data_IF_824137622531
#
_entry.id   IF_824137622531
#
_cell.length_a   1.000
_cell.length_b   1.000
_cell.length_c   1.000
_cell.angle_alpha   90.00
_cell.angle_beta   90.00
_cell.angle_gamma   90.00
#
_symmetry.space_group_name_H-M   'P 1'
#
loop_
_entity.id
_entity.type
_entity.pdbx_description
1 polymer ?
#
# COMPACT_ATOMS: atom_id res chain seq x y z
N UNK A 1 -8.29 -11.24 14.70
CA UNK A 1 -8.77 -11.56 13.51
C UNK A 1 -7.86 -10.83 12.50
N UNK A 2 -6.85 -11.56 11.76
CA UNK A 2 -6.45 -10.86 10.62
C UNK A 2 -7.01 -10.11 9.42
N UNK A 3 -6.53 -9.34 9.59
CA UNK A 3 -6.55 -8.07 8.22
C UNK A 3 -7.01 -9.05 7.10
N UNK A 4 -8.09 -8.73 6.01
CA UNK A 4 -7.99 -9.08 4.70
C UNK A 4 -7.74 -8.39 3.44
N UNK A 5 -7.42 -8.72 2.29
CA UNK A 5 -7.32 -7.88 1.52
C UNK A 5 -8.43 -7.15 0.98
N UNK A 6 -8.38 -6.14 -0.15
CA UNK A 6 -8.98 -5.70 -0.89
C UNK A 6 -9.52 -6.08 -1.75
N UNK A 7 -11.19 -6.50 -2.47
CA UNK A 7 -11.10 -7.05 -3.80
C UNK A 7 -10.76 -6.37 -5.21
N UNK A 8 -11.20 -6.72 -6.21
CA UNK A 8 -10.77 -5.87 -7.13
C UNK A 8 -12.08 -4.81 -7.31
N UNK A 9 -13.23 -5.14 -6.82
CA UNK A 9 -14.20 -4.20 -6.82
C UNK A 9 -14.22 -3.43 -5.80
N UNK A 10 -13.72 -3.92 -4.74
CA UNK A 10 -13.84 -2.81 -3.41
C UNK A 10 -12.87 -2.14 -3.75
N UNK A 11 -11.57 -2.33 -4.28
CA UNK A 11 -10.63 -1.11 -4.64
C UNK A 11 -11.31 -0.08 -5.92
N UNK A 12 -12.17 -1.24 -6.63
CA UNK A 12 -12.38 0.04 -7.61
C UNK A 12 -13.53 1.17 -7.16
N UNK A 13 -14.44 0.87 -6.14
CA UNK A 13 -15.43 1.36 -5.87
C UNK A 13 -15.00 2.40 -4.36
N UNK A 14 -13.90 1.78 -4.11
CA UNK A 14 -13.37 3.36 -2.68
C UNK A 14 -12.78 3.92 -3.64
N UNK A 15 -11.89 3.61 -4.84
CA UNK A 15 -10.87 4.61 -5.74
C UNK A 15 -11.99 5.23 -6.55
N UNK A 16 -13.32 5.16 -7.09
CA UNK A 16 -14.36 6.23 -7.21
C UNK A 16 -14.50 7.20 -6.22
N UNK A 17 -15.14 6.54 -5.16
CA UNK A 17 -15.38 7.41 -3.88
C UNK A 17 -14.11 8.28 -3.56
N UNK A 18 -13.32 7.97 -3.65
CA UNK A 18 -12.23 9.51 -3.11
C UNK A 18 -11.86 9.96 -4.12
N UNK A 19 -11.98 10.02 -5.42
CA UNK A 19 -12.48 10.78 -6.25
C UNK A 19 -13.26 11.62 -6.80
N UNK A 20 -14.46 11.19 -6.70
CA UNK A 20 -15.75 12.19 -6.87
C UNK A 20 -15.85 12.85 -5.61
N UNK A 21 -15.20 12.34 -4.33
CA UNK A 21 -15.52 13.06 -3.09
C UNK A 21 -14.31 14.54 -3.43
N UNK A 22 -13.37 14.01 -4.32
CA UNK A 22 -12.07 14.68 -4.66
C UNK A 22 -10.91 14.97 -3.58
N UNK A 23 -10.92 14.20 -2.75
CA UNK A 23 -10.26 13.46 -2.08
C UNK A 23 -9.03 13.13 -2.44
N UNK A 24 -7.86 13.47 -2.74
CA UNK A 24 -6.94 13.18 -3.71
C UNK A 24 -5.44 12.83 -2.65
N UNK A 25 -6.15 13.19 -1.36
CA UNK A 25 -4.99 12.69 -0.29
C UNK A 25 -4.86 10.94 0.02
N UNK A 26 -6.21 10.86 0.25
CA UNK A 26 -6.95 9.27 0.30
C UNK A 26 -6.67 8.10 -1.16
N UNK A 27 -7.34 8.76 -1.96
CA UNK A 27 -7.16 8.35 -3.07
C UNK A 27 -5.47 8.07 -3.12
N UNK A 28 -4.64 8.90 -3.40
CA UNK A 28 -3.55 8.71 -3.68
C UNK A 28 -2.89 7.51 -2.07
N UNK A 29 -3.23 7.62 -1.61
CA UNK A 29 -2.73 6.62 -0.04
C UNK A 29 -3.61 5.09 -0.21
N UNK A 30 -4.69 4.87 -0.56
CA UNK A 30 -5.13 3.89 -1.37
C UNK A 30 -4.59 3.21 -2.75
N UNK A 31 -3.90 3.90 -4.06
CA UNK A 31 -3.20 3.50 -5.12
C UNK A 31 -2.00 3.33 -4.66
N UNK A 32 -1.42 4.07 -3.97
CA UNK A 32 0.22 4.29 -3.70
C UNK A 32 0.01 2.89 -2.87
N UNK A 33 -0.35 2.81 -1.85
CA UNK A 33 -0.76 1.66 -0.40
C UNK A 33 -0.61 0.37 -0.78
N UNK A 34 -1.58 0.19 -1.82
CA UNK A 34 -2.19 -1.37 -2.87
C UNK A 34 -1.24 -1.45 -4.34
N UNK A 35 -0.27 -0.03 -4.58
CA UNK A 35 0.27 -0.51 -5.62
C UNK A 35 1.60 -0.69 -5.25
N UNK A 36 2.24 -0.28 -3.87
CA UNK A 36 3.57 -0.67 -3.79
C UNK A 36 4.22 -1.84 -2.80
N UNK A 37 2.80 -1.65 -2.18
CA UNK A 37 3.00 -2.62 -0.92
C UNK A 37 3.70 -2.32 0.59
N UNK A 38 3.93 -1.23 0.86
CA UNK A 38 4.65 -0.41 1.78
C UNK A 38 4.04 -0.71 3.18
N UNK A 39 4.62 -0.23 4.30
CA UNK A 39 3.99 -0.29 5.65
C UNK A 39 3.38 0.49 5.50
N UNK A 40 2.17 0.77 6.36
CA UNK A 40 1.35 2.30 6.87
C UNK A 40 2.36 3.14 7.13
N UNK A 41 3.70 2.02 8.18
CA UNK A 41 4.44 3.79 8.81
C UNK A 41 5.81 3.95 7.90
N UNK A 42 5.75 3.29 6.81
CA UNK A 42 6.49 3.29 5.55
C UNK A 42 6.37 4.61 4.58
N UNK A 43 4.64 4.33 4.31
CA UNK A 43 3.55 5.49 3.57
C UNK A 43 3.61 6.88 4.03
N UNK A 44 4.02 6.68 5.48
CA UNK A 44 3.12 8.02 6.29
C UNK A 44 4.80 9.13 6.59
N UNK A 45 5.51 7.75 6.17
CA UNK A 45 7.32 8.75 6.49
C UNK A 45 7.44 9.36 5.08
N UNK A 46 6.65 9.21 4.14
CA UNK A 46 7.10 9.83 2.69
C UNK A 46 6.75 11.13 2.24
N UNK A 47 7.67 11.53 1.71
CA UNK A 47 8.03 13.18 1.38
C UNK A 47 7.34 13.36 -0.07
N UNK A 48 7.49 14.61 -0.60
CA UNK A 48 6.88 15.09 -1.80
C UNK A 48 8.30 14.98 -2.23
N UNK A 49 9.59 15.03 -2.00
CA UNK A 49 10.87 14.84 -2.52
C UNK A 49 10.89 13.14 -3.00
N UNK A 50 10.48 12.51 -2.26
CA UNK A 50 10.49 11.07 -2.14
C UNK A 50 9.73 10.70 -3.67
N UNK A 51 8.59 11.68 -4.26
CA UNK A 51 7.80 11.18 -5.30
C UNK A 51 8.07 12.36 -6.07
N UNK A 52 8.73 13.35 -6.45
CA UNK A 52 8.75 14.42 -6.96
C UNK A 52 9.86 14.63 -7.39
N UNK A 53 10.40 14.48 -8.13
CA UNK A 53 12.24 15.10 -8.38
C UNK A 53 12.15 16.21 -9.76
N UNK A 54 12.97 17.09 -10.06
CA UNK A 54 12.96 18.28 -10.65
C UNK A 54 11.04 18.66 -10.88
N UNK A 55 10.84 18.37 -12.24
CA UNK A 55 9.70 18.88 -12.67
C UNK A 55 8.33 17.50 -13.30
N UNK A 56 8.75 16.47 -12.65
CA UNK A 56 7.79 15.40 -12.72
C UNK A 56 7.79 14.28 -11.44
N UNK A 57 6.60 13.82 -11.92
CA UNK A 57 6.92 12.62 -11.14
C UNK A 57 7.69 11.35 -11.12
N UNK A 58 8.23 10.96 -9.97
CA UNK A 58 8.86 9.89 -10.10
C UNK A 58 8.77 8.64 -10.52
N UNK A 59 9.40 7.98 -11.62
CA UNK A 59 9.15 6.90 -11.53
C UNK A 59 9.51 5.21 -10.78
N UNK A 60 10.08 5.41 -10.07
CA UNK A 60 9.72 4.73 -8.67
C UNK A 60 10.04 5.50 -7.69
N UNK A 61 9.90 4.44 -5.91
CA UNK A 61 9.77 5.25 -4.92
C UNK A 61 10.58 4.42 -4.28
N UNK A 62 11.67 4.87 -3.48
CA UNK A 62 12.75 3.86 -2.44
C UNK A 62 12.47 4.91 -1.10
N UNK A 63 12.20 3.25 -0.19
CA UNK A 63 11.66 3.93 0.99
C UNK A 63 13.15 3.82 1.84
N UNK A 64 13.79 4.73 2.11
CA UNK A 64 15.12 4.84 3.26
C UNK A 64 14.89 3.96 4.16
N UNK A 65 16.59 3.07 4.31
CA UNK A 65 16.65 1.77 5.39
C UNK A 65 16.24 2.39 6.79
N UNK A 66 16.11 3.84 7.39
CA UNK A 66 16.64 4.35 8.44
C UNK A 66 14.55 3.83 8.51
N UNK A 67 14.07 4.25 7.60
CA UNK A 67 12.59 4.17 7.51
C UNK A 67 11.74 2.78 7.43
N UNK A 68 12.11 2.11 7.72
CA UNK A 68 12.23 0.23 7.43
C UNK A 68 12.36 -0.33 8.81
N UNK A 69 11.16 -1.13 8.72
CA UNK A 69 11.24 -1.78 10.48
C UNK A 69 12.69 -2.52 10.74
N UNK A 70 13.58 -2.50 11.87
CA UNK A 70 15.16 -2.86 11.85
C UNK A 70 15.65 -2.06 10.73
N UNK A 71 15.43 -1.16 10.44
CA UNK A 71 16.28 -0.03 9.61
C UNK A 71 17.30 0.81 10.49
N UNK A 72 17.17 0.87 11.86
CA UNK A 72 17.68 2.03 12.94
C UNK A 72 18.45 0.90 13.95
N UNK A 73 19.61 0.98 13.62
CA UNK A 73 21.03 0.96 14.10
C UNK A 73 21.99 0.12 13.35
N UNK A 74 23.42 0.35 14.40
CA UNK A 74 24.62 -0.09 13.27
C UNK A 74 24.87 -1.48 13.26
N UNK A 75 23.99 -2.84 13.66
CA UNK A 75 24.06 -3.80 13.68
C UNK A 75 22.78 -4.68 12.43
N UNK A 76 22.20 -3.55 11.97
CA UNK A 76 21.14 -4.01 11.17
C UNK A 76 21.37 -3.75 9.51
N UNK A 77 22.91 -4.15 9.15
CA UNK A 77 23.16 -4.11 8.12
C UNK A 77 22.68 -4.43 6.81
N UNK A 78 21.82 -5.73 7.04
CA UNK A 78 20.76 -6.49 5.98
C UNK A 78 20.32 -5.66 5.13
N UNK A 79 19.41 -4.95 6.29
CA UNK A 79 18.17 -3.88 5.87
C UNK A 79 18.91 -2.99 4.97
N UNK A 80 18.17 -3.45 3.23
CA UNK A 80 18.52 -2.53 2.50
C UNK A 80 17.07 -1.64 1.93
N UNK A 81 17.03 -0.05 2.08
CA UNK A 81 16.29 0.21 1.30
C UNK A 81 15.31 -0.40 0.38
N UNK A 82 14.18 -0.32 -0.14
CA UNK A 82 13.11 -0.70 -1.46
C UNK A 82 12.65 -0.26 -2.17
N UNK A 83 13.09 -0.35 -3.16
CA UNK A 83 12.69 0.05 -4.31
C UNK A 83 11.86 -0.18 -5.26
N UNK A 84 10.34 0.68 -5.50
CA UNK A 84 9.38 -0.04 -6.41
C UNK A 84 8.87 0.65 -7.33
N UNK A 85 9.20 -0.21 -8.67
CA UNK A 85 8.20 0.97 -9.46
C UNK A 85 6.94 1.00 -9.70
N UNK A 86 6.92 2.81 -10.02
CA UNK A 86 5.36 3.48 -10.12
C UNK A 86 4.28 2.96 -11.37
N UNK A 87 3.38 2.27 -10.99
CA UNK A 87 2.42 2.42 -12.32
C UNK A 87 1.66 3.65 -12.56
N UNK A 88 1.72 3.41 -13.68
CA UNK A 88 0.84 5.33 -14.45
C UNK A 88 -0.30 5.22 -13.46
N UNK A 89 -1.10 4.46 -13.16
CA UNK A 89 -2.40 5.24 -11.90
C UNK A 89 -2.02 5.83 -11.10
N UNK A 90 -0.90 5.13 -10.30
CA UNK A 90 -0.42 5.78 -9.19
C UNK A 90 0.24 7.31 -9.44
N UNK A 91 1.16 7.15 -10.48
CA UNK A 91 2.21 8.50 -10.95
C UNK A 91 0.99 9.59 -11.62
N UNK A 92 -0.41 9.51 -11.68
CA UNK A 92 -1.75 10.50 -12.08
C UNK A 92 -1.79 10.81 -10.70
N UNK A 93 -2.35 10.22 -9.67
CA UNK A 93 -2.51 9.88 -8.39
C UNK A 93 -1.85 11.25 -7.50
N UNK A 94 -0.85 10.38 -8.09
CA UNK A 94 0.65 11.51 -7.20
C UNK A 94 0.38 12.94 -7.63
N UNK A 95 0.29 13.10 -8.92
CA UNK A 95 0.04 14.56 -9.52
C UNK A 95 -1.20 15.20 -9.47
N UNK A 96 -1.80 14.28 -9.42
CA UNK A 96 -3.15 14.99 -9.01
C UNK A 96 -3.10 15.61 -7.46
N UNK A 97 -2.59 14.79 -6.55
CA UNK A 97 -2.85 15.27 -4.87
C UNK A 97 -1.44 16.61 -5.24
N UNK A 98 -0.31 16.69 -5.60
CA UNK A 98 0.95 17.09 -5.47
C UNK A 98 0.03 18.78 -6.33
N UNK A 99 -0.54 18.60 -6.85
CA UNK A 99 -1.52 19.75 -7.88
C UNK A 99 -2.52 20.68 -6.82
N UNK A 100 -3.04 19.81 -6.42
CA UNK A 100 -3.88 20.30 -5.44
C UNK A 100 -3.89 21.01 -3.92
N UNK A 101 -2.82 20.09 -3.37
CA UNK A 101 -2.04 21.09 -2.14
C UNK A 101 -1.16 22.33 -2.53
N UNK A 102 -0.89 22.56 -4.34
CA UNK A 102 0.07 23.63 -4.26
C UNK A 102 1.39 23.46 -3.92
N UNK A 103 2.22 22.86 -2.92
CA UNK A 103 3.26 22.70 -2.25
C UNK A 103 4.66 22.65 -3.34
N UNK A 104 5.35 23.57 -2.98
CA UNK A 104 6.62 23.61 -3.26
C UNK A 104 7.99 23.10 -2.43
N UNK A 105 7.31 22.95 -0.88
CA UNK A 105 8.12 22.02 0.17
C UNK A 105 8.55 20.72 -0.28
N UNK A 106 9.54 20.18 -0.25
CA UNK A 106 10.28 18.93 -0.75
C UNK A 106 10.14 18.04 0.33
N UNK A 107 10.38 18.75 1.72
CA UNK A 107 10.25 18.29 2.55
C UNK A 107 8.98 17.66 3.56
N UNK A 108 7.85 18.35 2.96
CA UNK A 108 6.52 18.42 3.37
C UNK A 108 6.04 16.91 3.24
N UNK A 109 5.46 16.85 4.30
CA UNK A 109 5.05 15.18 4.26
C UNK A 109 3.93 14.90 3.16
N UNK A 110 3.83 13.42 2.79
CA UNK A 110 3.36 13.15 1.46
C UNK A 110 1.76 13.25 1.68
N UNK A 111 1.31 12.60 3.16
CA UNK A 111 -0.14 12.31 3.96
C UNK A 111 0.07 12.97 5.01
N UNK A 112 -0.66 14.64 4.56
CA UNK A 112 -0.85 15.44 6.07
C UNK A 112 -1.72 15.67 6.22
N UNK A 113 -1.92 16.02 7.70
CA UNK A 113 -3.50 16.27 8.36
C UNK A 113 -4.00 17.48 7.80
N UNK A 114 -5.12 17.63 7.33
CA UNK A 114 -5.66 19.01 6.87
C UNK A 114 -5.62 20.44 8.10
N UNK A 115 -5.27 19.96 9.48
CA UNK A 115 -5.37 20.82 10.89
C UNK A 115 -3.93 20.86 11.02
N UNK A 116 -2.56 20.23 10.88
CA UNK A 116 -1.78 20.22 11.45
C UNK A 116 -0.36 20.80 10.73
N UNK A 117 -0.12 21.48 9.91
CA UNK A 117 0.40 22.44 8.98
C UNK A 117 1.68 21.55 8.55
N UNK A 118 1.67 20.83 7.62
CA UNK A 118 2.05 19.93 7.11
C UNK A 118 2.42 18.48 7.70
N UNK A 119 2.04 18.58 9.19
CA UNK A 119 2.47 16.91 10.00
C UNK A 119 2.25 16.11 9.07
N UNK A 120 2.79 14.90 9.06
CA UNK A 120 2.13 13.37 8.62
C UNK A 120 0.96 12.86 9.38
N UNK A 121 -0.21 12.26 8.81
CA UNK A 121 -0.92 11.42 9.08
C UNK A 121 -0.92 10.36 10.27
N UNK A 122 -1.06 10.26 11.49
CA UNK A 122 -0.83 8.74 12.20
C UNK A 122 -1.46 7.48 11.59
N UNK A 123 -1.36 6.69 11.83
CA UNK A 123 -1.84 5.36 11.18
C UNK A 123 -3.50 5.21 11.79
N UNK A 124 -3.74 5.99 13.01
CA UNK A 124 -5.41 5.79 13.24
C UNK A 124 -5.65 6.36 12.59
N UNK A 125 -5.86 7.68 11.65
CA UNK A 125 -6.34 8.52 11.34
C UNK A 125 -6.67 8.04 9.54
N UNK A 126 -5.46 7.16 9.30
CA UNK A 126 -5.41 6.17 8.59
C UNK A 126 -6.63 5.39 8.04
N UNK A 127 -6.55 4.25 9.50
CA UNK A 127 -7.96 3.27 9.72
C UNK A 127 -8.65 3.98 9.79
N UNK A 128 -9.37 5.21 10.12
CA UNK A 128 -10.58 5.86 9.83
C UNK A 128 -10.69 5.80 8.83
N UNK A 129 -10.34 6.69 8.09
CA UNK A 129 -10.36 7.11 6.67
C UNK A 129 -10.83 5.80 6.15
N UNK A 130 -9.88 4.82 5.83
CA UNK A 130 -10.43 3.28 4.90
C UNK A 130 -11.98 2.54 5.48
N UNK A 131 -12.05 2.67 7.20
CA UNK A 131 -13.30 1.79 7.80
C UNK A 131 -14.76 2.97 7.26
N UNK A 132 -14.32 4.11 7.62
CA UNK A 132 -15.40 5.19 7.27
C UNK A 132 -15.86 4.81 5.55
N UNK A 133 -14.91 4.99 4.70
CA UNK A 133 -15.08 4.91 3.36
C UNK A 133 -16.14 3.91 2.66
N UNK A 134 -15.14 2.20 3.71
CA UNK A 134 -15.70 0.90 3.32
C UNK A 134 -17.02 0.91 3.86
N UNK A 135 -17.35 1.55 4.98
CA UNK A 135 -19.08 1.92 5.55
C UNK A 135 -19.81 2.76 4.15
N UNK A 136 -19.52 3.98 4.29
CA UNK A 136 -19.98 4.43 3.02
C UNK A 136 -20.42 3.85 1.19
N UNK A 137 -19.08 3.10 0.82
CA UNK A 137 -19.34 2.29 -0.65
C UNK A 137 -20.17 1.02 0.16
N UNK A 138 -20.57 0.74 1.21
CA UNK A 138 -21.11 -0.95 1.61
C UNK A 138 -20.46 -2.01 1.60
N UNK A 139 -18.90 -1.44 1.88
CA UNK A 139 -18.31 -2.80 2.16
C UNK A 139 -17.95 -3.39 3.65
N UNK A 140 -18.06 -4.06 3.87
CA UNK A 140 -18.07 -4.42 5.80
C UNK A 140 -16.40 -4.28 6.36
N UNK A 141 -16.34 -3.52 7.36
CA UNK A 141 -15.23 -3.13 7.89
C UNK A 141 -14.82 -3.99 8.49
N UNK A 142 -15.43 -5.40 8.93
CA UNK A 142 -14.80 -5.83 9.96
C UNK A 142 -13.47 -6.34 10.11
N UNK A 143 -12.77 -6.50 8.78
CA UNK A 143 -11.40 -7.25 8.68
C UNK A 143 -10.94 -6.57 7.92
N UNK A 144 -10.98 -5.15 7.58
CA UNK A 144 -9.75 -3.80 7.12
C UNK A 144 -9.55 -3.15 8.52
N UNK A 145 -8.25 -3.31 7.77
CA UNK A 145 -7.05 -1.91 8.41
C UNK A 145 -6.60 -1.96 7.51
N UNK A 146 -5.18 -1.01 8.76
CA UNK A 146 -3.82 -0.27 7.61
C UNK A 146 -3.43 -1.64 7.03
N UNK A 147 -3.06 -2.77 6.73
CA UNK A 147 -2.61 -3.71 6.70
C UNK A 147 -3.39 -4.45 5.40
N UNK A 148 -4.51 -4.06 4.99
CA UNK A 148 -5.13 -4.53 3.91
C UNK A 148 -4.70 -3.88 2.30
N UNK A 149 -4.28 -2.44 2.66
CA UNK A 149 -3.48 -1.72 1.25
C UNK A 149 -2.43 -3.01 1.27
N UNK A 150 -1.58 -3.42 1.98
CA UNK A 150 -0.49 -4.19 1.78
C UNK A 150 -0.65 -5.58 1.56
N UNK A 151 -1.53 -5.96 1.95
CA UNK A 151 -2.73 -7.51 2.08
C UNK A 151 -2.55 -7.44 0.44
N UNK A 152 -3.31 -6.53 -0.46
CA UNK A 152 -3.99 -6.31 -1.56
C UNK A 152 -2.51 -6.48 -2.63
N UNK A 153 -1.53 -5.76 -2.33
CA UNK A 153 -0.76 -5.92 -3.12
C UNK A 153 0.35 -7.33 -2.93
N UNK A 154 0.29 -7.64 -1.89
CA UNK A 154 1.04 -9.09 -2.43
C UNK A 154 0.14 -10.17 -2.74
N UNK A 155 -1.30 -10.22 -2.51
CA UNK A 155 -2.36 -11.09 -3.34
C UNK A 155 -2.16 -10.61 -4.87
N UNK A 156 -1.99 -9.50 -5.38
CA UNK A 156 -1.66 -8.94 -6.47
C UNK A 156 -0.56 -9.62 -7.27
N UNK A 157 0.43 -9.14 -6.50
CA UNK A 157 1.77 -10.08 -7.35
C UNK A 157 1.82 -11.47 -6.78
N UNK A 158 1.33 -12.62 -5.77
CA UNK A 158 1.39 -13.83 -6.02
C UNK A 158 0.73 -14.02 -7.21
N UNK A 159 -0.88 -13.34 -7.22
CA UNK A 159 -1.77 -13.91 -8.42
C UNK A 159 -1.12 -13.89 -9.75
N UNK A 160 0.27 -12.51 -10.28
CA UNK A 160 0.43 -12.21 -11.30
C UNK A 160 1.93 -12.84 -11.92
N UNK A 161 2.70 -13.36 -10.50
CA UNK A 161 3.46 -14.48 -10.68
C UNK A 161 3.44 -15.87 -10.74
N UNK A 162 1.97 -16.10 -10.93
CA UNK A 162 1.74 -17.55 -11.25
C UNK A 162 1.63 -18.72 -9.64
N UNK A 163 1.40 -17.91 -8.78
CA UNK A 163 1.17 -18.13 -7.50
C UNK A 163 2.43 -18.48 -6.97
N UNK A 164 3.49 -17.91 -7.60
CA UNK A 164 5.18 -18.22 -6.54
C UNK A 164 5.48 -17.51 -5.64
N UNK A 165 5.41 -18.21 -4.81
CA UNK A 165 5.55 -17.45 -3.01
C UNK A 165 7.33 -16.69 -3.05
N UNK A 166 7.94 -17.45 -3.73
CA UNK A 166 9.30 -17.09 -3.83
C UNK A 166 9.70 -15.98 -4.48
N UNK A 167 8.93 -15.41 -5.56
CA UNK A 167 9.26 -14.38 -6.04
C UNK A 167 8.37 -13.21 -5.45
N UNK A 168 7.33 -13.70 -4.84
CA UNK A 168 6.08 -12.86 -4.11
C UNK A 168 6.98 -12.46 -2.96
N UNK A 169 7.80 -13.01 -2.00
CA UNK A 169 8.36 -12.62 -1.10
C UNK A 169 9.65 -12.28 -1.40
N UNK A 170 10.61 -11.71 -2.15
CA UNK A 170 11.55 -11.08 -3.22
C UNK A 170 10.68 -9.53 -3.38
N UNK A 171 9.99 -9.56 -4.11
CA UNK A 171 9.11 -8.51 -4.52
C UNK A 171 8.85 -7.54 -3.25
N UNK A 172 8.07 -8.07 -2.42
CA UNK A 172 7.38 -7.67 -1.25
C UNK A 172 8.64 -7.30 0.02
N UNK A 173 9.77 -8.26 -0.28
CA UNK A 173 10.78 -7.85 0.77
C UNK A 173 10.82 -8.23 2.58
N UNK A 174 10.31 -9.76 2.23
CA UNK A 174 10.21 -10.05 3.45
C UNK A 174 11.26 -11.35 3.20
N UNK A 175 11.78 -10.82 4.90
CA UNK A 175 12.89 -11.53 4.95
C UNK A 175 12.45 -13.26 5.37
N UNK A 176 11.52 -13.43 6.09
CA UNK A 176 10.91 -15.19 6.14
C UNK A 176 9.58 -15.38 5.10
N UNK A 177 9.65 -16.24 4.07
CA UNK A 177 8.93 -17.30 3.63
C UNK A 177 7.59 -16.70 4.35
N UNK A 178 7.11 -17.65 5.43
CA UNK A 178 6.01 -17.88 6.48
C UNK A 178 5.48 -16.42 6.51
N UNK A 179 6.56 -15.42 6.48
CA UNK A 179 5.35 -14.09 6.26
C UNK A 179 4.29 -13.86 5.43
N UNK A 180 5.49 -14.19 4.08
CA UNK A 180 4.36 -13.97 2.95
C UNK A 180 3.07 -14.93 2.97
N UNK A 181 3.63 -16.14 2.94
CA UNK A 181 2.36 -17.17 3.92
C UNK A 181 1.20 -16.77 3.95
N UNK A 182 1.35 -15.64 4.98
CA UNK A 182 0.04 -15.21 5.79
C UNK A 182 -0.50 -14.31 5.23
N UNK A 183 -0.24 -13.67 4.49
CA UNK A 183 -0.52 -12.80 3.66
C UNK A 183 -1.61 -13.06 2.82
N UNK A 184 -1.61 -14.75 2.29
CA UNK A 184 -2.34 -15.82 1.13
C UNK A 184 -3.44 -16.49 2.07
N UNK A 185 -4.40 -15.67 1.94
CA UNK A 185 -5.30 -16.65 2.81
C UNK A 185 -5.89 -17.92 1.86
N UNK A 186 -5.58 -19.10 1.78
CA UNK A 186 -5.65 -20.30 1.10
C UNK A 186 -7.32 -20.51 1.27
N UNK A 187 -8.07 -20.76 0.09
CA UNK A 187 -9.69 -20.54 0.65
C UNK A 187 -9.84 -22.36 0.43
N UNK A 188 -10.55 -23.18 1.58
CA UNK A 188 -10.45 -24.25 1.65
C UNK A 188 -11.05 -25.42 0.48
N UNK A 189 -12.22 -24.04 -0.51
CA UNK A 189 -12.78 -24.79 -1.31
C UNK A 189 -11.47 -24.72 -2.56
N UNK A 190 -10.86 -23.84 -2.74
CA UNK A 190 -9.87 -24.36 -3.72
C UNK A 190 -8.60 -25.46 -3.65
N UNK A 191 -8.48 -25.16 -1.87
CA UNK A 191 -7.90 -26.84 -1.45
C UNK A 191 -8.24 -27.90 -2.31
N UNK A 192 -9.62 -27.91 -1.88
CA UNK A 192 -10.54 -29.29 -2.19
C UNK A 192 -10.94 -29.49 -3.67
N UNK A 193 -10.97 -28.43 -4.21
CA UNK A 193 -10.68 -27.92 -5.85
C UNK A 193 -9.35 -29.01 -6.36
N UNK A 194 -8.42 -28.68 -6.29
CA UNK A 194 -7.12 -29.29 -6.32
C UNK A 194 -6.47 -30.61 -5.96
N UNK A 195 -7.41 -31.09 -4.66
CA UNK A 195 -7.30 -32.55 -4.43
C UNK A 195 -7.96 -33.10 -5.11
N UNK A 196 -9.32 -32.26 -5.55
CA UNK A 196 -9.88 -33.53 -6.88
C UNK A 196 -9.30 -33.46 -8.23
N UNK A 197 -8.71 -32.60 -8.58
CA UNK A 197 -8.40 -32.28 -9.83
C UNK A 197 -6.78 -33.30 -10.44
N UNK A 198 -6.16 -33.74 -8.68
CA UNK A 198 -4.99 -34.40 -9.23
C UNK A 198 -5.18 -36.40 -8.53
N UNK A 199 -6.52 -36.45 -7.99
CA UNK A 199 -7.25 -37.40 -7.91
C UNK A 199 -7.81 -37.96 -8.95
N UNK A 200 -7.86 -37.38 -10.75
CA UNK A 200 -8.02 -37.89 -11.48
C UNK A 200 -7.23 -38.10 -12.53
#
# INVERSE_FOLDING_TARGET
>A
MSARPFTDSEFTLLSAHFSTAGNTRNLLLLKLGCGTGYRISELLALRVRDVWIGTEVAHEVTIARRNLKGGRGAYNRAVRGRRVPLAEPVREAIQLHLAKIGTQNPDQALFSTAHAHGEPMDRSAVYRVLTEACRRCGIDPTRISTHSLRKTFVGRIYKASNHDLIATQRIVGHTNPATTARYLETDSAQLDALMRAVAA
#
